data_IF_858623911658
#
_entry.id   IF_858623911658
#
_cell.length_a   1.000
_cell.length_b   1.000
_cell.length_c   1.000
_cell.angle_alpha   90.00
_cell.angle_beta   90.00
_cell.angle_gamma   90.00
#
_symmetry.space_group_name_H-M   'P 1'
#
loop_
_entity.id
_entity.type
_entity.pdbx_description
1 polymer ?
#
# COMPACT_ATOMS: atom_id res chain seq x y z
N UNK A 1 38.00 65.62 21.48
CA UNK A 1 39.11 65.02 20.39
C UNK A 1 38.14 64.79 19.21
N UNK A 2 38.41 65.67 17.85
CA UNK A 2 37.45 65.80 16.63
C UNK A 2 38.72 65.31 15.98
N UNK A 3 38.33 63.83 15.29
CA UNK A 3 38.62 63.17 14.43
C UNK A 3 38.85 63.88 12.74
N UNK A 4 40.09 64.15 12.49
CA UNK A 4 40.49 64.87 11.33
C UNK A 4 40.30 63.72 9.86
N UNK A 5 39.34 63.54 9.09
CA UNK A 5 39.69 62.84 7.89
C UNK A 5 41.11 62.66 7.50
N UNK A 6 41.70 61.64 6.45
CA UNK A 6 42.88 61.45 5.98
C UNK A 6 42.63 62.45 4.77
N UNK A 7 43.52 63.05 4.16
CA UNK A 7 43.35 64.14 2.79
C UNK A 7 42.99 63.41 1.77
N UNK A 8 41.97 63.66 1.02
CA UNK A 8 41.07 62.96 0.51
C UNK A 8 42.21 62.59 -0.97
N UNK A 9 42.62 61.48 -1.43
CA UNK A 9 44.05 61.60 -2.80
C UNK A 9 43.11 62.46 -3.85
N UNK A 10 44.38 63.35 -4.53
CA UNK A 10 44.60 64.00 -5.69
C UNK A 10 43.42 63.62 -6.70
N UNK A 11 42.55 64.72 -7.33
CA UNK A 11 41.67 63.89 -8.46
C UNK A 11 42.55 63.62 -10.07
N UNK A 12 43.03 62.20 -9.98
CA UNK A 12 43.46 62.00 -11.15
C UNK A 12 44.61 60.79 -10.34
N UNK A 13 44.75 60.53 -9.52
CA UNK A 13 45.58 59.54 -8.98
C UNK A 13 45.22 58.13 -8.69
N UNK A 14 45.02 57.53 -10.24
CA UNK A 14 44.61 56.18 -10.94
C UNK A 14 45.45 55.10 -9.82
N UNK A 15 44.72 54.32 -9.35
CA UNK A 15 45.32 53.15 -8.45
C UNK A 15 46.58 52.63 -9.01
N UNK A 16 47.96 52.51 -8.58
CA UNK A 16 48.98 52.28 -9.13
C UNK A 16 48.99 50.44 -9.81
N UNK A 17 48.77 50.87 -10.89
CA UNK A 17 48.22 49.68 -11.59
C UNK A 17 49.79 48.25 -11.53
N UNK A 18 48.78 47.20 -11.20
CA UNK A 18 50.12 46.52 -10.71
C UNK A 18 50.94 45.94 -11.94
N UNK A 19 52.37 45.93 -10.93
CA UNK A 19 53.50 45.70 -11.76
C UNK A 19 53.41 44.17 -12.61
N UNK A 20 54.12 43.88 -13.47
CA UNK A 20 53.75 42.81 -14.09
C UNK A 20 54.29 41.58 -13.27
N UNK A 21 54.74 41.24 -12.41
CA UNK A 21 54.75 39.84 -11.57
C UNK A 21 53.24 40.51 -10.61
N UNK A 22 52.68 41.20 -10.03
CA UNK A 22 51.47 41.29 -9.33
C UNK A 22 50.65 41.17 -10.28
N UNK A 23 50.38 41.53 -11.84
CA UNK A 23 49.32 40.90 -12.54
C UNK A 23 49.43 39.73 -12.83
N UNK A 24 50.27 38.98 -13.13
CA UNK A 24 50.41 38.08 -13.73
C UNK A 24 50.10 36.68 -12.47
N UNK A 25 50.70 37.01 -10.76
CA UNK A 25 49.74 36.77 -9.87
C UNK A 25 48.25 36.86 -9.88
N UNK A 26 47.83 37.97 -9.87
CA UNK A 26 46.46 38.51 -9.59
C UNK A 26 45.90 37.17 -11.25
N UNK A 27 46.00 37.22 -12.11
CA UNK A 27 45.75 36.60 -12.98
C UNK A 27 45.92 34.98 -12.51
N UNK A 28 46.82 34.71 -12.69
CA UNK A 28 46.96 33.15 -12.12
C UNK A 28 45.89 32.82 -10.79
N UNK A 29 45.47 33.95 -10.05
CA UNK A 29 44.94 33.58 -8.68
C UNK A 29 43.12 33.61 -9.01
N UNK A 30 43.16 34.51 -10.08
CA UNK A 30 41.84 34.31 -11.14
C UNK A 30 41.66 33.37 -11.76
N UNK A 31 42.32 33.02 -12.31
CA UNK A 31 42.12 31.55 -13.42
C UNK A 31 42.13 30.58 -12.59
N UNK A 32 42.67 29.76 -11.33
CA UNK A 32 42.59 29.03 -10.43
C UNK A 32 41.28 29.19 -9.56
N UNK A 33 41.02 30.22 -8.84
CA UNK A 33 39.51 30.04 -8.68
C UNK A 33 38.43 30.41 -9.36
N UNK A 34 38.57 30.54 -10.96
CA UNK A 34 37.67 30.34 -12.14
C UNK A 34 37.21 28.41 -12.56
N UNK A 35 38.74 27.83 -12.48
CA UNK A 35 39.30 26.68 -12.34
C UNK A 35 38.39 25.83 -10.66
N UNK A 36 38.76 26.16 -9.84
CA UNK A 36 38.22 25.76 -8.82
C UNK A 36 36.32 25.86 -8.46
N UNK A 37 35.78 26.73 -8.79
CA UNK A 37 34.46 27.24 -9.06
C UNK A 37 33.93 26.08 -10.10
N UNK A 38 34.62 26.01 -11.24
CA UNK A 38 33.79 24.73 -12.49
C UNK A 38 34.04 23.27 -12.09
N UNK A 39 35.50 22.72 -11.39
CA UNK A 39 35.54 21.79 -11.14
C UNK A 39 35.02 21.16 -9.88
N UNK A 40 34.99 22.06 -9.28
CA UNK A 40 34.73 21.77 -7.88
C UNK A 40 33.03 21.20 -7.44
N UNK A 41 32.18 21.82 -8.40
CA UNK A 41 30.86 20.96 -8.29
C UNK A 41 30.75 19.46 -8.81
N UNK A 42 31.87 19.51 -10.14
CA UNK A 42 32.02 18.28 -10.72
C UNK A 42 32.71 17.26 -9.63
N UNK A 43 33.57 17.49 -8.99
CA UNK A 43 34.44 16.93 -8.06
C UNK A 43 33.62 16.09 -6.68
N UNK A 44 32.69 16.96 -6.64
CA UNK A 44 31.56 17.06 -5.21
C UNK A 44 30.07 15.78 -5.59
N UNK A 45 30.02 16.07 -7.03
CA UNK A 45 29.08 15.42 -7.67
C UNK A 45 29.85 13.92 -7.77
N UNK A 46 30.82 13.67 -8.01
CA UNK A 46 31.58 12.28 -8.03
C UNK A 46 31.62 11.47 -6.79
N UNK A 47 32.08 12.52 -6.14
CA UNK A 47 32.52 12.09 -4.78
C UNK A 47 30.80 11.79 -3.82
N UNK A 48 30.01 12.38 -3.69
CA UNK A 48 28.55 11.81 -3.21
C UNK A 48 28.45 10.70 -4.24
N UNK A 49 28.50 10.44 -5.54
CA UNK A 49 28.26 9.56 -6.75
C UNK A 49 29.36 8.47 -6.00
N UNK A 50 30.40 8.39 -5.75
CA UNK A 50 31.35 7.54 -5.61
C UNK A 50 30.99 7.00 -3.88
N UNK A 51 31.00 7.90 -2.90
CA UNK A 51 30.21 7.88 -1.92
C UNK A 51 29.03 6.91 -1.19
N UNK A 52 27.84 7.34 -2.21
CA UNK A 52 26.55 6.67 -2.55
C UNK A 52 26.61 5.19 -2.84
N UNK A 53 27.60 4.98 -3.67
CA UNK A 53 27.75 3.43 -4.25
C UNK A 53 28.58 2.81 -3.22
N UNK A 54 29.68 3.02 -2.94
CA UNK A 54 30.57 2.33 -1.60
C UNK A 54 29.70 1.75 -0.50
N UNK A 55 28.71 2.84 -0.08
CA UNK A 55 27.63 2.58 0.85
C UNK A 55 27.15 1.41 0.57
N UNK A 56 26.22 0.98 -0.74
CA UNK A 56 25.18 0.38 -1.30
C UNK A 56 25.57 -1.01 -0.59
N UNK A 57 26.05 -2.02 -0.56
CA UNK A 57 26.28 -2.99 -0.07
C UNK A 57 26.66 -3.36 1.10
N UNK A 58 27.01 -2.46 2.08
CA UNK A 58 27.43 -2.78 3.24
C UNK A 58 25.94 -2.04 3.52
N UNK A 59 25.06 -1.41 3.55
CA UNK A 59 24.15 -1.27 3.71
C UNK A 59 22.55 -2.33 3.87
N UNK A 60 23.20 -2.81 2.65
CA UNK A 60 22.11 -3.65 1.69
C UNK A 60 22.53 -5.09 3.10
N UNK A 61 23.66 -5.23 2.83
CA UNK A 61 24.24 -6.68 3.94
C UNK A 61 23.66 -6.43 4.92
N UNK A 62 23.65 -4.79 5.61
CA UNK A 62 23.27 -4.68 7.27
C UNK A 62 21.77 -4.86 7.82
N UNK A 63 21.25 -4.98 6.03
CA UNK A 63 19.41 -4.65 6.12
C UNK A 63 19.27 -6.06 6.13
N UNK A 64 19.55 -6.65 5.41
CA UNK A 64 19.31 -8.39 5.21
C UNK A 64 19.86 -8.74 6.52
N UNK A 65 20.85 -9.01 7.14
CA UNK A 65 21.29 -9.53 8.28
C UNK A 65 20.80 -9.09 9.58
N UNK A 66 19.46 -8.30 9.16
CA UNK A 66 18.53 -7.80 10.32
C UNK A 66 17.25 -8.45 10.58
N UNK A 67 16.80 -8.26 8.88
CA UNK A 67 15.90 -9.36 8.30
C UNK A 67 16.28 -10.46 8.95
N UNK A 68 16.80 -11.30 8.54
CA UNK A 68 17.62 -12.57 8.46
C UNK A 68 17.23 -13.05 10.20
N UNK A 69 17.91 -11.63 10.76
CA UNK A 69 18.35 -12.41 11.87
C UNK A 69 16.47 -11.56 13.00
N UNK A 70 15.33 -11.94 11.86
CA UNK A 70 13.63 -11.21 12.52
C UNK A 70 13.80 -10.09 13.26
N UNK A 71 15.06 -8.93 13.08
CA UNK A 71 14.15 -7.22 12.86
C UNK A 71 13.97 -6.78 12.06
N UNK A 72 13.13 -7.10 11.50
CA UNK A 72 11.78 -6.47 10.42
C UNK A 72 11.75 -5.52 10.40
N UNK A 73 11.67 -4.38 11.47
CA UNK A 73 11.35 -3.00 11.56
C UNK A 73 12.71 -2.23 11.01
N UNK A 74 13.87 -2.89 11.91
CA UNK A 74 14.83 -3.02 11.76
C UNK A 74 16.03 -2.60 10.20
N UNK A 75 15.68 -3.46 9.39
CA UNK A 75 15.57 -3.76 8.21
C UNK A 75 14.77 -3.22 7.43
N UNK A 76 13.69 -2.67 7.63
CA UNK A 76 12.80 -1.79 6.74
C UNK A 76 13.36 -0.51 7.14
N UNK A 77 13.28 0.38 7.78
CA UNK A 77 14.11 1.64 7.79
C UNK A 77 15.39 1.70 7.39
N UNK A 78 16.12 -0.01 7.66
CA UNK A 78 17.37 0.67 6.44
C UNK A 78 17.82 0.26 5.12
N UNK A 79 16.10 -0.38 4.32
CA UNK A 79 15.70 -0.28 2.91
C UNK A 79 15.21 0.73 2.76
N UNK A 80 14.44 1.49 3.77
CA UNK A 80 13.57 2.81 3.18
C UNK A 80 14.80 3.82 2.94
N UNK A 81 15.96 4.01 3.62
CA UNK A 81 17.07 5.06 3.29
C UNK A 81 17.40 4.68 1.94
N UNK A 82 17.26 3.34 1.28
CA UNK A 82 18.09 3.25 0.26
C UNK A 82 17.09 3.39 -1.19
N UNK A 83 15.61 4.21 -1.02
CA UNK A 83 14.86 3.88 -2.01
C UNK A 83 14.84 4.89 -3.01
N UNK A 84 15.67 6.51 -2.29
CA UNK A 84 15.44 7.70 -3.10
C UNK A 84 17.31 7.69 -4.12
N UNK A 85 18.29 6.86 -3.18
CA UNK A 85 18.81 7.22 -4.22
C UNK A 85 19.63 5.79 -4.69
N UNK A 86 19.06 5.10 -5.43
CA UNK A 86 18.95 3.88 -6.27
C UNK A 86 18.93 3.96 -7.73
N UNK A 87 19.41 4.25 -9.04
CA UNK A 87 19.31 4.47 -9.65
C UNK A 87 19.53 3.25 -10.69
N UNK A 88 20.07 2.12 -10.24
CA UNK A 88 20.61 1.09 -11.40
C UNK A 88 19.71 0.03 -11.31
N UNK A 89 18.87 0.19 -10.16
CA UNK A 89 17.65 -1.47 -9.73
C UNK A 89 16.48 -0.86 -8.91
N UNK A 90 15.73 0.54 -9.20
CA UNK A 90 14.98 1.18 -8.17
C UNK A 90 14.37 0.25 -7.99
N UNK A 91 13.43 -0.94 -7.80
CA UNK A 91 12.08 -1.79 -7.42
C UNK A 91 13.43 -2.09 -6.21
N UNK A 92 14.13 -2.39 -6.47
CA UNK A 92 15.03 -3.57 -5.37
C UNK A 92 15.08 -2.87 -3.96
N UNK A 93 14.98 -1.28 -3.26
CA UNK A 93 14.85 -1.17 -2.39
C UNK A 93 13.51 -0.43 -2.13
N UNK A 94 12.38 -0.78 -3.00
CA UNK A 94 11.23 -0.71 -2.45
C UNK A 94 10.65 -2.08 -2.10
N UNK A 95 11.06 -2.94 -2.74
CA UNK A 95 10.82 -4.17 -2.31
C UNK A 95 11.33 -5.07 -1.31
N UNK A 96 12.39 -4.61 -1.22
CA UNK A 96 12.92 -5.48 0.02
C UNK A 96 12.34 -4.25 0.99
N UNK A 97 11.86 -3.45 1.11
CA UNK A 97 11.38 -2.36 2.39
C UNK A 97 9.66 -2.75 2.44
N UNK A 98 9.35 -2.84 1.97
CA UNK A 98 7.97 -3.93 1.95
C UNK A 98 7.84 -5.08 2.24
N UNK A 99 8.65 -5.80 1.66
CA UNK A 99 8.91 -7.33 2.21
C UNK A 99 9.10 -7.47 4.06
N UNK A 100 10.40 -6.44 3.98
CA UNK A 100 9.96 -5.90 5.78
C UNK A 100 9.21 -6.30 6.33
N UNK A 101 8.33 -4.55 6.09
CA UNK A 101 7.20 -4.61 6.90
C UNK A 101 6.12 -5.53 6.45
N UNK A 102 5.74 -6.28 5.20
CA UNK A 102 4.56 -7.41 5.62
C UNK A 102 5.35 -8.70 6.37
N UNK A 103 6.54 -8.56 6.75
CA UNK A 103 6.45 -9.63 8.33
C UNK A 103 6.48 -8.91 9.33
N UNK A 104 5.82 -7.57 9.87
CA UNK A 104 5.97 -7.18 10.93
C UNK A 104 4.65 -7.78 11.49
N UNK A 105 3.18 -8.18 10.34
CA UNK A 105 1.79 -8.37 10.51
C UNK A 105 1.21 -7.23 11.51
N UNK A 106 1.81 -6.05 11.78
CA UNK A 106 0.87 -4.73 11.98
C UNK A 106 0.71 -4.14 10.86
N UNK A 107 -0.86 -3.60 11.47
CA UNK A 107 -2.16 -3.35 9.95
C UNK A 107 -1.34 -1.79 9.82
N UNK A 108 -0.67 -0.90 10.13
CA UNK A 108 -0.15 0.16 10.13
C UNK A 108 1.10 0.04 8.82
N UNK A 109 2.51 -1.07 9.15
CA UNK A 109 2.90 -1.60 8.06
C UNK A 109 2.79 -1.89 7.09
N UNK A 110 1.49 -2.71 7.34
CA UNK A 110 1.24 -3.40 5.56
C UNK A 110 0.99 -2.68 4.48
N UNK A 111 -0.56 -1.42 5.43
CA UNK A 111 -0.40 -0.42 3.78
C UNK A 111 1.22 0.66 3.18
N UNK A 112 1.99 0.50 4.46
CA UNK A 112 3.44 1.02 3.56
C UNK A 112 3.80 0.21 3.43
N UNK A 113 4.05 -1.73 3.39
CA UNK A 113 4.31 -2.48 2.53
C UNK A 113 3.69 -2.62 1.20
N UNK A 114 2.46 -2.69 0.89
CA UNK A 114 1.77 -2.69 -0.07
C UNK A 114 2.07 -1.50 -1.08
N UNK A 115 2.11 -0.50 -0.28
CA UNK A 115 3.07 0.93 -1.29
C UNK A 115 4.24 0.66 -1.86
N UNK A 116 5.00 -0.13 -1.14
CA UNK A 116 6.23 -0.19 -1.32
C UNK A 116 6.54 -0.88 -2.40
N UNK A 117 5.47 -2.52 -2.25
CA UNK A 117 5.54 -3.48 -3.43
C UNK A 117 4.68 -3.07 -4.78
N UNK A 118 3.93 -2.08 -4.74
CA UNK A 118 3.42 -1.90 -5.71
C UNK A 118 4.10 -0.71 -6.08
N UNK A 119 4.62 -0.03 -5.98
CA UNK A 119 6.18 0.80 -5.90
C UNK A 119 7.04 0.08 -6.90
N UNK A 120 7.31 -1.22 -6.28
CA UNK A 120 8.16 -1.76 -6.70
C UNK A 120 8.14 -2.03 -8.08
N UNK A 121 6.96 -2.86 -8.07
CA UNK A 121 5.91 -3.52 -9.74
C UNK A 121 6.16 -2.29 -10.42
N UNK A 122 5.99 -1.35 -10.35
CA UNK A 122 5.88 -0.21 -11.66
C UNK A 122 7.18 0.18 -11.86
N UNK A 123 8.50 -0.07 -11.21
CA UNK A 123 9.95 0.64 -11.31
C UNK A 123 10.34 -0.53 -11.69
N UNK A 124 10.17 -1.70 -12.11
CA UNK A 124 10.40 -3.21 -12.50
C UNK A 124 9.97 -3.25 -13.68
N UNK A 125 9.44 -2.62 -14.84
CA UNK A 125 8.75 -2.87 -16.05
C UNK A 125 9.83 -3.55 -16.84
N UNK A 126 11.27 -3.24 -16.57
CA UNK A 126 12.14 -3.73 -17.91
C UNK A 126 12.83 -4.75 -16.81
N UNK A 127 11.94 -5.13 -15.78
CA UNK A 127 13.19 -6.21 -14.99
C UNK A 127 12.58 -7.97 -15.91
N UNK A 128 13.39 -8.63 -15.42
CA UNK A 128 12.96 -10.16 -15.95
C UNK A 128 11.67 -10.37 -15.16
N UNK A 129 11.05 -11.80 -15.55
CA UNK A 129 9.70 -12.10 -15.86
C UNK A 129 9.57 -12.42 -14.34
N UNK A 130 10.79 -13.43 -13.57
CA UNK A 130 11.30 -13.90 -12.62
C UNK A 130 10.89 -12.99 -11.61
N UNK A 131 11.93 -11.77 -11.66
CA UNK A 131 12.06 -10.60 -10.36
C UNK A 131 10.35 -9.55 -10.91
N UNK A 132 9.89 -9.43 -11.75
CA UNK A 132 8.67 -9.29 -11.66
C UNK A 132 7.30 -10.10 -10.38
N UNK A 133 7.97 -11.53 -11.04
CA UNK A 133 6.86 -12.75 -10.17
C UNK A 133 7.29 -12.57 -8.50
N UNK A 134 8.29 -12.29 -8.12
CA UNK A 134 9.01 -12.09 -7.10
C UNK A 134 8.28 -11.23 -6.26
N UNK A 135 8.13 -9.80 -7.08
CA UNK A 135 7.34 -8.68 -6.16
C UNK A 135 5.96 -8.80 -6.24
N UNK A 136 5.27 -9.34 -7.14
CA UNK A 136 3.58 -9.74 -7.58
C UNK A 136 3.47 -11.14 -6.33
N UNK A 137 3.90 -11.66 -6.04
CA UNK A 137 4.08 -12.81 -5.09
C UNK A 137 4.31 -12.22 -3.79
N UNK A 138 5.07 -11.29 -3.20
CA UNK A 138 5.07 -10.68 -2.01
C UNK A 138 3.91 -9.89 -1.88
N UNK A 139 3.61 -9.10 -2.85
CA UNK A 139 2.24 -7.90 -2.75
C UNK A 139 1.10 -9.03 -2.19
N UNK A 140 0.45 -10.09 -2.98
CA UNK A 140 -0.45 -10.79 -2.85
C UNK A 140 -0.44 -11.49 -1.64
N UNK A 141 0.65 -11.94 -1.01
CA UNK A 141 0.99 -12.14 0.14
C UNK A 141 0.93 -11.17 1.00
N UNK A 142 0.88 -10.13 0.78
CA UNK A 142 0.68 -8.85 2.04
C UNK A 142 -0.26 -8.60 2.15
N UNK A 143 -1.62 -8.77 1.01
CA UNK A 143 -2.66 -8.42 0.96
C UNK A 143 -3.38 -9.23 1.28
N UNK A 144 -3.14 -10.57 1.27
CA UNK A 144 -3.70 -12.12 2.35
C UNK A 144 -3.67 -11.92 3.55
N UNK A 145 -2.33 -10.99 4.07
CA UNK A 145 -2.11 -11.09 5.57
C UNK A 145 -2.94 -9.75 6.57
N UNK A 146 -3.20 -8.72 5.23
CA UNK A 146 -3.89 -8.00 5.40
C UNK A 146 -5.19 -8.54 6.05
N UNK A 147 -5.90 -9.03 5.11
CA UNK A 147 -7.18 -9.89 5.14
C UNK A 147 -6.91 -10.73 6.08
N UNK A 148 -6.38 -11.51 6.73
CA UNK A 148 -6.12 -12.41 7.81
C UNK A 148 -6.02 -11.53 8.63
N UNK A 149 -5.46 -10.26 8.91
CA UNK A 149 -6.00 -9.31 10.39
C UNK A 149 -7.08 -8.74 10.40
N UNK A 150 -7.79 -8.24 9.31
CA UNK A 150 -8.80 -7.81 9.19
C UNK A 150 -10.04 -9.03 9.63
N UNK A 151 -10.18 -10.00 8.79
CA UNK A 151 -10.92 -11.87 9.58
C UNK A 151 -10.86 -11.19 10.96
N UNK A 152 -9.81 -11.49 11.69
CA UNK A 152 -9.33 -11.62 13.22
C UNK A 152 -10.15 -10.54 13.85
N UNK A 153 -10.32 -9.44 12.80
CA UNK A 153 -10.62 -8.34 14.00
C UNK A 153 -12.23 -8.59 13.84
N UNK A 154 -12.70 -8.67 12.71
CA UNK A 154 -14.49 -8.64 12.37
C UNK A 154 -14.60 -9.58 13.24
N UNK A 155 -14.13 -11.14 13.68
CA UNK A 155 -14.14 -12.05 14.94
C UNK A 155 -14.45 -11.75 16.36
N UNK A 156 -13.43 -11.20 16.58
CA UNK A 156 -13.60 -10.46 17.91
C UNK A 156 -15.04 -9.63 18.08
N UNK A 157 -15.16 -8.44 16.59
CA UNK A 157 -16.47 -7.81 16.96
C UNK A 157 -17.52 -8.72 17.06
N UNK A 158 -17.97 -9.87 16.25
CA UNK A 158 -19.07 -10.85 15.99
C UNK A 158 -19.22 -11.18 17.62
N UNK A 159 -18.03 -11.33 18.28
CA UNK A 159 -18.06 -11.91 19.21
C UNK A 159 -18.67 -10.87 20.57
N UNK A 160 -18.03 -9.50 20.23
CA UNK A 160 -18.65 -8.50 21.05
C UNK A 160 -19.92 -8.43 20.93
N UNK A 161 -20.40 -8.21 19.74
CA UNK A 161 -21.80 -8.11 19.28
C UNK A 161 -22.84 -9.32 20.10
N UNK A 162 -22.24 -10.71 19.93
CA UNK A 162 -23.08 -11.48 20.43
C UNK A 162 -23.38 -11.56 21.84
N UNK A 163 -22.30 -11.31 22.94
CA UNK A 163 -22.33 -10.78 23.85
C UNK A 163 -22.97 -9.66 24.20
N UNK A 164 -23.53 -8.87 23.59
CA UNK A 164 -24.25 -7.34 23.82
C UNK A 164 -25.51 -8.03 23.30
N UNK A 165 -25.91 -8.72 22.52
CA UNK A 165 -27.18 -9.14 22.17
C UNK A 165 -27.62 -9.98 23.31
N UNK A 166 -26.96 -10.71 23.92
CA UNK A 166 -27.35 -11.81 24.94
C UNK A 166 -27.72 -10.61 26.13
N UNK A 167 -27.14 -9.73 26.61
CA UNK A 167 -27.13 -9.46 27.64
C UNK A 167 -28.48 -8.19 27.39
N UNK A 168 -28.57 -7.90 26.31
CA UNK A 168 -30.09 -6.94 26.00
C UNK A 168 -31.02 -7.80 26.52
N UNK A 169 -31.17 -9.11 25.92
CA UNK A 169 -32.26 -10.10 25.80
C UNK A 169 -32.35 -10.64 27.41
N UNK A 170 -31.37 -10.79 27.73
CA UNK A 170 -31.39 -11.14 29.67
C UNK A 170 -32.00 -9.55 30.56
N UNK A 171 -31.71 -8.29 30.08
CA UNK A 171 -31.70 -7.50 30.34
C UNK A 171 -33.46 -7.35 30.49
N UNK A 172 -34.01 -7.71 28.76
CA UNK A 172 -35.42 -7.72 28.36
C UNK A 172 -36.34 -8.66 28.77
N UNK A 173 -35.25 -9.70 29.62
CA UNK A 173 -36.24 -10.79 30.51
C UNK A 173 -36.84 -10.62 31.93
N UNK A 174 -35.54 -9.60 32.06
CA UNK A 174 -35.45 -9.18 33.62
C UNK A 174 -34.78 -10.24 34.98
N UNK A 175 -33.79 -11.03 33.88
CA UNK A 175 -32.82 -12.12 34.19
C UNK A 175 -31.30 -10.95 34.71
N UNK A 176 -30.55 -11.38 35.54
CA UNK A 176 -29.29 -10.87 35.88
C UNK A 176 -28.19 -10.75 34.36
N UNK A 177 -27.81 -9.87 34.27
CA UNK A 177 -27.19 -9.66 33.07
C UNK A 177 -26.17 -8.79 33.85
N UNK A 178 -24.75 -8.78 32.54
CA UNK A 178 -23.96 -7.76 33.34
C UNK A 178 -23.48 -6.20 32.51
N UNK A 179 -23.83 -5.66 33.12
CA UNK A 179 -23.94 -3.74 32.61
C UNK A 179 -22.65 -3.36 31.90
N UNK A 180 -22.05 -3.72 32.46
CA UNK A 180 -20.35 -3.51 32.13
C UNK A 180 -20.02 -3.86 30.18
N UNK A 181 -21.08 -4.88 29.59
CA UNK A 181 -21.19 -5.25 28.47
C UNK A 181 -22.24 -4.57 27.48
N UNK A 182 -22.92 -3.83 28.33
CA UNK A 182 -24.14 -2.88 27.61
C UNK A 182 -23.21 -1.24 27.92
N UNK A 183 -22.55 -0.98 28.75
CA UNK A 183 -22.05 0.32 29.08
C UNK A 183 -20.58 0.03 28.95
N UNK A 184 -20.00 -0.36 28.42
CA UNK A 184 -18.44 -0.51 28.74
C UNK A 184 -17.21 0.88 29.81
N UNK A 185 -17.32 1.72 29.56
CA UNK A 185 -17.33 2.82 29.65
C UNK A 185 -17.98 3.34 31.15
N UNK A 186 -18.84 2.84 31.52
CA UNK A 186 -19.57 3.26 33.17
C UNK A 186 -20.22 4.72 32.93
N UNK A 187 -20.40 5.34 31.71
CA UNK A 187 -21.01 6.54 31.32
C UNK A 187 -22.17 7.00 31.18
N UNK A 188 -22.71 6.11 30.61
CA UNK A 188 -24.44 5.98 30.30
C UNK A 188 -24.19 5.47 28.73
N UNK A 189 -23.49 5.69 28.02
CA UNK A 189 -23.34 5.17 26.43
C UNK A 189 -23.70 3.95 26.51
N UNK A 190 -24.63 2.97 26.07
CA UNK A 190 -25.18 1.68 25.99
C UNK A 190 -23.99 1.73 24.11
N UNK A 191 -23.67 0.11 24.05
CA UNK A 191 -22.98 -0.08 22.86
C UNK A 191 -24.71 -0.34 22.13
N UNK A 192 -24.66 0.22 20.99
CA UNK A 192 -25.52 0.13 19.92
C UNK A 192 -25.76 -1.49 18.93
N UNK A 193 -26.09 -2.44 19.31
CA UNK A 193 -26.06 -3.58 18.62
C UNK A 193 -26.29 -3.87 17.29
N UNK A 194 -27.42 -2.59 16.50
CA UNK A 194 -27.11 -2.23 15.19
C UNK A 194 -26.20 -1.90 14.08
N UNK A 195 -25.06 -0.92 15.32
CA UNK A 195 -23.97 -0.28 14.76
C UNK A 195 -23.32 -1.31 14.93
N UNK A 196 -22.95 -1.81 15.79
CA UNK A 196 -21.74 -2.99 15.99
C UNK A 196 -21.80 -4.33 14.58
N UNK A 197 -23.26 -4.53 14.59
CA UNK A 197 -23.56 -5.40 13.39
C UNK A 197 -22.96 -5.00 12.01
N UNK A 198 -22.97 -3.70 11.50
CA UNK A 198 -22.69 -3.00 11.32
C UNK A 198 -20.95 -2.87 10.62
N UNK A 199 -20.31 -2.87 11.79
CA UNK A 199 -18.91 -2.71 11.83
C UNK A 199 -18.58 -3.94 11.83
N UNK A 200 -19.41 -5.24 12.28
CA UNK A 200 -18.70 -6.77 12.08
C UNK A 200 -18.75 -7.05 10.49
N UNK A 201 -19.73 -6.61 9.93
CA UNK A 201 -20.43 -6.68 8.47
C UNK A 201 -18.80 -5.88 7.71
N UNK A 202 -18.94 -4.69 7.88
CA UNK A 202 -17.37 -3.63 6.97
C UNK A 202 -16.49 -4.75 7.39
N UNK A 203 -15.99 -4.91 8.60
CA UNK A 203 -14.97 -6.00 8.71
C UNK A 203 -14.78 -6.90 7.62
N UNK A 204 -15.83 -7.82 7.90
CA UNK A 204 -15.65 -9.23 6.57
C UNK A 204 -15.18 -8.55 5.31
N UNK A 205 -16.34 -7.56 4.78
CA UNK A 205 -16.11 -7.20 3.37
C UNK A 205 -15.02 -6.82 3.71
N UNK A 206 -14.38 -6.08 4.03
CA UNK A 206 -12.77 -5.32 3.91
C UNK A 206 -11.85 -6.47 3.69
N UNK A 207 -12.37 -7.51 4.96
CA UNK A 207 -11.25 -8.90 4.72
C UNK A 207 -11.30 -9.53 3.01
N UNK A 208 -12.85 -9.64 2.61
CA UNK A 208 -13.13 -10.50 1.88
C UNK A 208 -12.07 -9.49 0.28
N UNK A 209 -12.18 -8.51 0.37
CA UNK A 209 -11.44 -7.36 -1.16
C UNK A 209 -9.97 -8.04 -0.86
N UNK A 210 -9.55 -7.98 0.53
CA UNK A 210 -7.99 -7.95 0.28
C UNK A 210 -7.78 -9.48 0.40
N UNK A 211 -8.44 -10.02 0.34
CA UNK A 211 -8.23 -11.66 -0.32
C UNK A 211 -8.64 -12.25 -2.21
N UNK A 212 -9.48 -11.27 -2.74
CA UNK A 212 -9.74 -10.92 -4.15
C UNK A 212 -9.02 -10.25 -4.55
N UNK A 213 -8.36 -9.34 -3.89
CA UNK A 213 -6.85 -8.51 -4.56
C UNK A 213 -6.30 -9.32 -4.46
N UNK A 214 -5.54 -10.46 -3.50
CA UNK A 214 -4.44 -11.22 -3.57
C UNK A 214 -4.85 -12.20 -4.30
N UNK A 215 -5.44 -12.57 -4.76
CA UNK A 215 -5.86 -13.55 -6.09
C UNK A 215 -5.71 -12.66 -7.59
N UNK A 216 -6.31 -11.68 -7.74
CA UNK A 216 -6.21 -10.98 -8.71
C UNK A 216 -4.81 -10.45 -8.93
N UNK A 217 -3.81 -10.05 -7.98
CA UNK A 217 -2.65 -10.17 -8.34
C UNK A 217 -1.96 -11.44 -8.35
N UNK A 218 -1.97 -12.27 -8.29
CA UNK A 218 -1.81 -13.87 -8.37
C UNK A 218 -1.64 -13.82 -9.95
N UNK A 219 -2.92 -13.44 -10.94
CA UNK A 219 -2.97 -13.64 -11.84
C UNK A 219 -2.65 -12.92 -12.40
N UNK A 220 -1.59 -11.55 -12.66
CA UNK A 220 -1.14 -10.63 -13.09
C UNK A 220 -0.10 -11.59 -14.46
N UNK A 221 -0.02 -11.20 -16.00
CA UNK A 221 0.40 -11.55 -16.57
C UNK A 221 1.96 -12.00 -16.47
N UNK A 222 2.35 -11.10 -15.80
CA UNK A 222 3.57 -10.33 -15.60
C UNK A 222 4.32 -11.58 -14.80
N UNK A 223 4.14 -12.36 -14.00
CA UNK A 223 4.52 -13.56 -13.64
C UNK A 223 4.53 -14.56 -15.00
N UNK A 224 5.45 -14.45 -15.86
CA UNK A 224 5.57 -15.45 -16.73
C UNK A 224 5.44 -17.03 -16.51
N UNK A 225 5.04 -17.90 -17.06
CA UNK A 225 4.90 -19.39 -17.31
C UNK A 225 6.30 -19.80 -17.32
N UNK A 226 7.62 -19.20 -16.91
CA UNK A 226 8.88 -19.28 -16.81
C UNK A 226 8.63 -21.02 -16.30
N UNK A 227 9.29 -21.87 -16.53
CA UNK A 227 9.45 -23.55 -16.23
C UNK A 227 9.04 -24.26 -14.83
N UNK A 228 7.71 -23.71 -14.38
CA UNK A 228 7.51 -24.09 -13.19
C UNK A 228 7.76 -25.38 -13.41
N UNK A 229 8.51 -26.04 -11.99
CA UNK A 229 8.44 -27.62 -11.60
C UNK A 229 7.18 -27.97 -11.28
N UNK A 230 6.71 -29.10 -11.55
CA UNK A 230 5.38 -29.71 -11.42
C UNK A 230 5.06 -29.44 -9.72
N UNK A 231 5.91 -29.14 -8.86
CA UNK A 231 6.21 -28.74 -7.58
C UNK A 231 5.40 -27.45 -6.83
N UNK A 232 6.01 -26.38 -8.14
CA UNK A 232 5.64 -25.19 -7.63
C UNK A 232 4.44 -24.80 -8.31
N UNK A 233 4.03 -25.50 -9.55
CA UNK A 233 2.79 -25.55 -10.13
C UNK A 233 1.79 -26.17 -8.63
N UNK A 234 1.84 -27.40 -8.11
CA UNK A 234 1.15 -27.25 -7.47
C UNK A 234 0.53 -26.33 -6.16
N UNK A 235 2.21 -25.71 -5.70
CA UNK A 235 1.89 -24.82 -4.44
C UNK A 235 1.48 -24.19 -4.88
N UNK A 236 1.00 -23.42 -6.36
CA UNK A 236 0.77 -22.07 -7.00
C UNK A 236 -0.95 -22.28 -7.19
N UNK A 237 -1.19 -23.61 -7.10
CA UNK A 237 -2.88 -23.60 -7.21
C UNK A 237 -3.32 -24.08 -5.85
N UNK A 238 -2.23 -24.70 -5.24
CA UNK A 238 -2.69 -24.72 -3.71
C UNK A 238 -3.45 -23.31 -3.21
N UNK A 239 -2.16 -22.54 -3.08
CA UNK A 239 -2.15 -20.99 -2.92
C UNK A 239 -3.54 -20.44 -3.04
N UNK A 240 -3.63 -20.59 -4.33
CA UNK A 240 -5.12 -19.87 -5.19
C UNK A 240 -6.60 -20.57 -4.45
N UNK A 241 -5.97 -22.33 -4.21
CA UNK A 241 -7.45 -22.40 -3.79
C UNK A 241 -7.64 -22.03 -2.10
N UNK A 242 -6.31 -21.92 -1.57
CA UNK A 242 -6.61 -21.13 -0.01
C UNK A 242 -7.26 -19.92 0.23
N UNK A 243 -6.80 -19.34 -0.75
CA UNK A 243 -7.28 -17.34 -1.20
C UNK A 243 -8.82 -17.40 -1.42
N UNK A 244 -9.07 -18.85 -2.20
CA UNK A 244 -10.47 -18.95 -2.38
C UNK A 244 -11.57 -19.14 -1.27
N UNK A 245 -10.66 -20.35 -1.13
CA UNK A 245 -11.48 -20.53 0.61
C UNK A 245 -11.29 -19.49 1.88
N UNK A 246 -10.50 -18.29 2.43
CA UNK A 246 -10.52 -17.45 2.73
C UNK A 246 -11.56 -16.43 2.19
N UNK A 247 -11.38 -16.30 1.06
CA UNK A 247 -12.79 -15.49 0.98
C UNK A 247 -13.80 -16.17 0.87
N UNK A 248 -14.22 -16.92 0.62
CA UNK A 248 -15.46 -17.30 1.22
C UNK A 248 -16.05 -17.76 2.38
N UNK A 249 -15.05 -18.26 3.76
CA UNK A 249 -14.64 -17.38 5.28
C UNK A 249 -15.36 -16.71 5.20
N UNK A 250 -14.99 -15.45 4.78
CA UNK A 250 -15.12 -14.14 5.13
C UNK A 250 -16.87 -14.15 4.68
N UNK A 251 -17.02 -14.02 3.67
CA UNK A 251 -18.30 -14.07 2.66
C UNK A 251 -19.35 -14.94 4.09
N UNK A 252 -19.29 -15.86 4.21
CA UNK A 252 -19.98 -16.71 4.89
C UNK A 252 -19.97 -16.64 6.45
N UNK A 253 -19.12 -15.47 7.10
CA UNK A 253 -18.97 -15.21 8.51
C UNK A 253 -20.06 -13.94 8.69
N UNK A 254 -20.25 -13.41 7.59
CA UNK A 254 -21.22 -12.07 7.71
C UNK A 254 -22.36 -12.36 8.52
N UNK A 255 -22.89 -11.54 9.58
CA UNK A 255 -24.10 -11.67 9.93
C UNK A 255 -25.31 -11.42 9.15
N UNK A 256 -26.55 -12.67 9.21
CA UNK A 256 -27.22 -12.46 8.18
C UNK A 256 -28.27 -11.18 8.60
N UNK A 257 -28.26 -10.00 7.53
CA UNK A 257 -29.37 -9.17 7.41
C UNK A 257 -30.74 -9.74 7.73
N UNK A 258 -31.31 -9.07 8.90
CA UNK A 258 -32.82 -9.36 9.69
C UNK A 258 -33.78 -7.92 8.86
N UNK A 259 -33.45 -7.00 8.29
CA UNK A 259 -34.04 -6.09 7.51
C UNK A 259 -33.99 -6.76 6.31
N UNK A 260 -35.11 -7.89 6.13
CA UNK A 260 -35.95 -8.19 5.12
C UNK A 260 -37.14 -7.83 4.94
N UNK A 261 -38.09 -6.99 5.89
CA UNK A 261 -39.47 -6.63 5.98
C UNK A 261 -39.87 -5.84 5.05
N UNK A 262 -40.24 -6.57 3.94
CA UNK A 262 -41.50 -5.43 3.25
C UNK A 262 -41.36 -4.38 2.38
N UNK A 263 -41.10 -4.52 0.81
CA UNK A 263 -41.99 -4.43 -0.01
C UNK A 263 -41.81 -4.53 -1.29
N UNK A 264 -42.71 -5.78 -1.49
CA UNK A 264 -42.96 -5.95 -2.68
C UNK A 264 -43.38 -5.36 -3.67
N UNK A 265 -43.25 -4.45 -4.03
CA UNK A 265 -43.89 -3.81 -5.40
C UNK A 265 -42.85 -3.89 -6.90
N UNK A 266 -42.92 -4.88 -7.42
CA UNK A 266 -42.55 -5.51 -8.25
C UNK A 266 -43.79 -5.46 -9.78
N UNK A 267 -44.06 -4.40 -10.10
CA UNK A 267 -45.62 -4.82 -11.15
C UNK A 267 -45.20 -5.51 -12.32
N UNK A 268 -45.96 -6.94 -12.04
CA UNK A 268 -45.92 -7.76 -12.80
C UNK A 268 -46.71 -7.42 -14.09
N UNK A 269 -46.08 -6.58 -15.05
CA UNK A 269 -47.21 -7.12 -16.61
C UNK A 269 -46.86 -8.20 -17.41
N UNK A 270 -47.84 -8.55 -17.82
CA UNK A 270 -47.94 -10.16 -18.26
C UNK A 270 -48.03 -10.25 -19.83
N UNK A 271 -47.07 -11.24 -19.77
CA UNK A 271 -46.98 -11.98 -21.27
C UNK A 271 -47.37 -13.09 -21.30
N UNK A 272 -48.65 -13.34 -21.14
CA UNK A 272 -49.21 -15.06 -22.17
C UNK A 272 -48.59 -15.41 -23.17
N UNK A 273 -47.87 -16.77 -22.94
CA UNK A 273 -47.55 -16.87 -24.50
C UNK A 273 -47.31 -18.58 -24.69
N UNK A 274 -48.07 -19.49 -24.14
CA UNK A 274 -48.42 -20.52 -24.58
C UNK A 274 -47.62 -21.77 -24.54
N UNK A 275 -47.80 -23.07 -23.70
CA UNK A 275 -47.61 -24.36 -23.80
C UNK A 275 -48.04 -25.16 -25.52
N UNK A 276 -46.58 -25.63 -25.28
CA UNK A 276 -46.83 -26.91 -26.43
C UNK A 276 -45.83 -27.56 -26.44
N UNK A 277 -45.45 -28.81 -25.51
CA UNK A 277 -45.15 -29.82 -25.48
C UNK A 277 -45.11 -30.65 -27.38
N UNK A 278 -43.81 -31.25 -27.41
CA UNK A 278 -44.49 -32.08 -28.44
C UNK A 278 -42.53 -32.90 -28.25
N UNK A 279 -42.34 -34.19 -27.85
CA UNK A 279 -41.32 -35.41 -28.01
C UNK A 279 -41.08 -36.05 -29.25
N UNK A 280 -39.60 -35.58 -29.93
CA UNK A 280 -39.27 -36.18 -30.64
C UNK A 280 -37.25 -36.08 -30.51
N UNK A 281 -37.22 -37.57 -30.70
CA UNK A 281 -35.70 -37.54 -30.82
C UNK A 281 -34.59 -37.00 -31.13
N UNK A 282 -33.20 -37.54 -30.87
CA UNK A 282 -32.26 -37.37 -31.65
C UNK A 282 -30.65 -37.25 -30.82
N UNK A 283 -30.24 -38.68 -30.58
CA UNK A 283 -28.74 -38.53 -30.48
C UNK A 283 -28.18 -37.75 -30.40
N UNK A 284 -26.51 -37.51 -29.89
CA UNK A 284 -25.62 -36.57 -30.07
C UNK A 284 -25.43 -35.68 -29.61
N UNK A 285 -23.95 -35.10 -29.25
CA UNK A 285 -23.40 -34.08 -28.87
C UNK A 285 -23.81 -33.54 -27.28
N UNK A 286 -23.70 -33.96 -26.81
CA UNK A 286 -23.26 -33.72 -24.79
C UNK A 286 -21.93 -33.64 -24.67
N UNK A 287 -21.28 -32.62 -24.73
CA UNK A 287 -19.64 -32.13 -24.51
C UNK A 287 -19.10 -30.63 -24.71
N UNK A 288 -19.33 -29.89 -25.64
CA UNK A 288 -18.06 -29.34 -26.00
C UNK A 288 -19.37 -28.05 -25.23
N UNK A 289 -20.65 -27.93 -24.90
CA UNK A 289 -21.46 -26.77 -24.71
C UNK A 289 -20.89 -26.45 -23.17
N UNK A 290 -20.94 -26.86 -22.40
CA UNK A 290 -20.36 -26.90 -21.23
C UNK A 290 -19.21 -26.24 -20.36
N UNK A 291 -18.13 -26.65 -21.37
CA UNK A 291 -17.00 -25.96 -21.25
C UNK A 291 -16.79 -24.69 -21.56
N UNK A 292 -17.74 -24.38 -22.59
CA UNK A 292 -18.04 -22.99 -23.26
C UNK A 292 -18.16 -22.36 -22.33
N UNK A 293 -19.30 -22.67 -21.17
CA UNK A 293 -20.26 -21.76 -20.14
C UNK A 293 -19.53 -21.89 -19.15
N UNK A 294 -18.63 -22.83 -18.38
CA UNK A 294 -17.58 -22.67 -17.45
C UNK A 294 -16.81 -21.41 -17.68
N UNK A 295 -16.38 -21.65 -18.39
CA UNK A 295 -15.07 -20.52 -19.51
C UNK A 295 -15.78 -19.41 -19.20
N UNK A 296 -17.10 -18.85 -19.54
CA UNK A 296 -17.53 -17.41 -19.75
C UNK A 296 -18.21 -17.24 -18.60
N UNK A 297 -18.57 -18.29 -17.30
CA UNK A 297 -18.86 -18.02 -15.99
C UNK A 297 -17.34 -17.70 -15.03
N UNK A 298 -16.21 -18.58 -15.77
CA UNK A 298 -14.74 -18.07 -15.20
C UNK A 298 -14.51 -16.63 -15.28
N UNK A 299 -14.67 -16.45 -16.96
CA UNK A 299 -14.36 -15.00 -16.87
C UNK A 299 -15.31 -13.50 -16.50
N UNK A 300 -16.39 -14.00 -16.64
CA UNK A 300 -17.82 -13.28 -15.81
C UNK A 300 -17.01 -13.32 -14.20
N UNK A 301 -17.06 -14.12 -13.58
CA UNK A 301 -15.95 -14.12 -12.03
C UNK A 301 -14.54 -13.17 -12.50
N UNK A 302 -13.87 -13.47 -13.11
CA UNK A 302 -12.74 -12.80 -13.39
C UNK A 302 -12.91 -10.74 -13.53
N UNK A 303 -13.81 -11.05 -14.12
CA UNK A 303 -14.25 -9.22 -14.45
C UNK A 303 -14.66 -8.96 -12.92
N UNK A 304 -15.77 -9.16 -12.71
CA UNK A 304 -16.17 -8.85 -11.52
C UNK A 304 -15.37 -8.84 -10.10
N UNK A 305 -14.30 -10.00 -9.77
CA UNK A 305 -12.68 -9.51 -9.27
C UNK A 305 -11.64 -8.47 -9.56
N UNK A 306 -11.29 -8.57 -10.57
CA UNK A 306 -11.39 -6.97 -11.11
C UNK A 306 -11.82 -5.63 -10.98
N UNK A 307 -13.01 -5.72 -11.21
CA UNK A 307 -13.46 -4.39 -10.44
C UNK A 307 -13.99 -4.61 -9.16
N UNK A 308 -13.76 -5.30 -8.61
CA UNK A 308 -14.21 -5.68 -6.68
C UNK A 308 -12.60 -4.83 -6.65
N UNK A 309 -11.39 -5.34 -7.56
CA UNK A 309 -10.37 -5.05 -6.77
C UNK A 309 -10.11 -3.55 -7.47
N UNK A 310 -10.42 -3.21 -8.31
CA UNK A 310 -10.37 -1.91 -8.32
C UNK A 310 -10.96 -0.27 -7.87
N UNK A 311 -12.21 -1.27 -7.24
CA UNK A 311 -13.04 -1.10 -6.00
C UNK A 311 -12.50 -0.57 -4.57
N UNK A 312 -12.12 -2.07 -4.60
CA UNK A 312 -11.39 -1.38 -3.07
C UNK A 312 -10.14 -0.43 -3.06
N UNK A 313 -9.20 -0.55 -4.23
CA UNK A 313 -8.24 0.51 -4.32
C UNK A 313 -8.56 1.54 -4.54
N UNK A 314 -10.10 1.92 -5.00
CA UNK A 314 -10.57 3.54 -5.10
C UNK A 314 -10.80 3.65 -3.11
N UNK A 315 -11.08 2.97 -3.02
CA UNK A 315 -11.77 2.96 -1.58
C UNK A 315 -10.65 3.34 -0.25
N UNK A 316 -9.40 2.31 -0.83
CA UNK A 316 -8.39 2.73 0.47
C UNK A 316 -7.89 4.11 -0.13
N UNK A 317 -7.63 4.64 -1.35
CA UNK A 317 -7.19 5.80 -1.70
C UNK A 317 -8.12 6.95 -0.75
N UNK A 318 -9.25 6.48 -0.67
CA UNK A 318 -10.53 7.62 -0.14
C UNK A 318 -10.35 7.33 1.21
N UNK A 319 -10.58 6.21 2.01
CA UNK A 319 -9.88 5.88 3.50
C UNK A 319 -8.52 6.99 3.50
N UNK A 320 -7.35 6.57 2.84
CA UNK A 320 -6.63 7.23 3.42
C UNK A 320 -6.12 8.76 3.05
N UNK A 321 -7.20 9.13 1.88
CA UNK A 321 -7.26 10.64 2.14
C UNK A 321 -8.21 11.71 3.19
N UNK A 322 -9.36 10.80 3.81
CA UNK A 322 -10.11 10.91 4.87
C UNK A 322 -9.07 11.10 5.68
N UNK A 323 -8.21 10.04 6.18
CA UNK A 323 -7.73 9.93 7.34
C UNK A 323 -6.79 11.47 7.57
N UNK A 324 -6.12 11.39 5.83
CA UNK A 324 -5.35 12.63 6.33
C UNK A 324 -6.03 13.66 6.11
N UNK A 325 -6.93 13.77 5.89
CA UNK A 325 -7.84 15.28 6.59
C UNK A 325 -8.21 15.17 7.79
N UNK A 326 -8.85 13.69 8.22
CA UNK A 326 -8.92 13.75 9.94
C UNK A 326 -7.66 13.98 10.89
N UNK A 327 -6.62 13.19 10.60
CA UNK A 327 -5.58 13.37 11.46
C UNK A 327 -4.41 14.19 10.88
N UNK A 328 -4.40 14.48 9.69
CA UNK A 328 -3.27 15.58 9.08
C UNK A 328 -1.96 14.85 8.82
N UNK A 329 -1.04 14.96 8.07
CA UNK A 329 0.20 14.38 7.79
C UNK A 329 0.90 14.05 8.74
N UNK A 330 0.94 12.84 9.43
CA UNK A 330 1.92 12.76 10.54
C UNK A 330 3.02 12.92 9.88
N UNK A 331 3.93 13.64 11.30
CA UNK A 331 4.94 13.98 10.90
C UNK A 331 6.24 13.30 10.75
N UNK A 332 6.39 12.38 9.56
CA UNK A 332 7.25 11.12 9.79
C UNK A 332 7.83 10.86 8.26
N UNK A 333 8.20 11.30 7.56
CA UNK A 333 8.96 11.11 6.31
C UNK A 333 9.37 12.14 5.42
N UNK A 334 10.55 12.60 5.36
CA UNK A 334 10.68 13.70 4.17
C UNK A 334 10.35 14.63 4.05
N UNK A 335 10.45 15.68 4.45
CA UNK A 335 10.39 17.12 3.34
C UNK A 335 10.77 17.40 2.85
N UNK A 336 11.12 17.47 1.32
CA UNK A 336 11.10 17.71 -0.27
C UNK A 336 12.07 18.95 0.30
N UNK A 337 13.10 19.42 -0.32
CA UNK A 337 13.82 20.37 0.18
C UNK A 337 13.31 21.57 -1.27
N UNK A 338 12.04 21.65 -1.34
CA UNK A 338 11.90 22.55 -3.14
C UNK A 338 10.84 23.55 -2.93
N UNK A 339 10.53 24.28 -1.71
CA UNK A 339 10.06 25.51 -2.32
C UNK A 339 9.50 26.21 -0.66
N UNK A 340 10.52 27.11 -0.80
CA UNK A 340 10.59 28.62 -0.01
C UNK A 340 9.54 29.69 -0.32
N UNK A 341 8.68 29.96 0.21
CA UNK A 341 7.76 31.13 -0.14
C UNK A 341 6.48 30.78 0.34
N UNK A 342 5.98 31.40 1.98
CA UNK A 342 6.43 32.45 2.73
C UNK A 342 5.26 32.82 3.55
N UNK A 343 5.28 32.87 4.74
CA UNK A 343 4.75 33.66 5.68
C UNK A 343 3.84 33.50 6.35
N UNK A 344 3.18 33.23 7.57
CA UNK A 344 2.20 33.05 8.49
C UNK A 344 1.87 32.65 9.20
N UNK A 345 2.23 32.88 10.21
CA UNK A 345 2.32 32.64 11.87
C UNK A 345 0.38 32.68 11.93
N UNK A 346 -0.76 31.88 12.83
CA UNK A 346 -1.78 32.42 13.79
C UNK A 346 -1.20 31.26 15.09
N UNK A 347 -1.53 31.41 16.17
CA UNK A 347 -1.97 30.21 16.88
C UNK A 347 -3.34 30.30 16.69
N UNK A 348 -3.95 29.33 16.94
CA UNK A 348 -5.33 29.01 18.44
C UNK A 348 -4.64 27.88 18.57
#
# INVERSE_FOLDING_TARGET
MTWTPPPAPPPGARAPRPTGAAALRAARQRRRRWWLLGTLPVVLVLLVLGVTLALRAPVASLAKDRYDAGDTEGAASAYGLQRTLNLVEPWKAHYNHGTALARTEDSWSLYDAIRSLDRAYDLAENASPEERCMIQTNLSLTYEIQGDGDMAYADRKAAELALVEEAIAARDAGLPYDEGVLDPYGDGTELDPAELRQDVQDWYEYAEQEYATAEQIRGWPDCGESEQTPEQQEQDAAAQQRLQDKQQEAQDAQPENQDGGDTSEGEGDGSEGDEQSDASGGDGAQGEDQQSQAEREEQQRQEQLEQQGSEARDEQERLEQEYRDLYGDQPGTGSDPGDSSGGGTKNW
#
